data_IF_156244481867
#
_entry.id   IF_156244481867
#
_cell.length_a   1.000
_cell.length_b   1.000
_cell.length_c   1.000
_cell.angle_alpha   90.00
_cell.angle_beta   90.00
_cell.angle_gamma   90.00
#
_symmetry.space_group_name_H-M   'P 1'
#
loop_
_entity.id
_entity.type
_entity.pdbx_description
1 polymer ?
#
# COMPACT_ATOMS: atom_id res chain seq x y z
N UNK A 1 -20.58 14.15 -25.70
CA UNK A 1 -19.81 12.60 -25.44
C UNK A 1 -18.11 12.45 -26.19
N UNK A 2 -17.61 11.75 -25.25
CA UNK A 2 -16.06 12.03 -25.97
C UNK A 2 -16.14 11.13 -26.64
N UNK A 3 -14.95 11.46 -27.85
CA UNK A 3 -14.98 10.66 -28.97
C UNK A 3 -14.23 9.36 -28.59
N UNK A 4 -14.76 8.07 -29.02
CA UNK A 4 -14.12 6.98 -29.21
C UNK A 4 -12.59 6.78 -29.03
N UNK A 5 -11.85 7.46 -29.21
CA UNK A 5 -10.35 7.53 -29.21
C UNK A 5 -9.56 7.75 -28.39
N UNK A 6 -10.76 8.01 -27.01
CA UNK A 6 -10.05 8.58 -25.75
C UNK A 6 -10.18 7.76 -24.47
N UNK A 7 -9.34 7.49 -23.94
CA UNK A 7 -9.45 6.61 -22.85
C UNK A 7 -9.47 7.47 -21.60
N UNK A 8 -10.69 8.06 -21.06
CA UNK A 8 -10.51 8.67 -19.82
C UNK A 8 -10.12 7.41 -18.41
N UNK A 9 -9.17 8.49 -17.65
CA UNK A 9 -8.66 8.19 -16.52
C UNK A 9 -8.60 9.03 -15.37
N UNK A 10 -8.57 8.60 -14.42
CA UNK A 10 -8.71 9.92 -12.95
C UNK A 10 -7.21 9.63 -12.08
N UNK A 11 -6.64 10.46 -12.30
CA UNK A 11 -4.87 11.12 -11.57
C UNK A 11 -5.50 11.28 -10.05
N UNK A 12 -5.07 10.75 -9.11
CA UNK A 12 -5.37 11.35 -7.44
C UNK A 12 -3.79 12.01 -7.53
N UNK A 13 -3.95 13.30 -6.65
CA UNK A 13 -2.71 14.05 -5.97
C UNK A 13 -3.22 14.15 -4.56
N UNK A 14 -1.54 13.44 -4.40
CA UNK A 14 -1.60 14.25 -2.91
C UNK A 14 -2.03 15.87 -2.28
N UNK A 15 -1.66 16.03 -0.97
CA UNK A 15 -1.83 17.43 -0.26
C UNK A 15 -0.65 18.31 -0.65
N UNK A 16 0.21 17.77 -1.58
CA UNK A 16 0.86 19.26 -2.02
C UNK A 16 1.25 19.20 -3.54
N UNK A 17 0.01 18.59 -3.95
CA UNK A 17 -0.17 18.26 -5.38
C UNK A 17 -0.01 17.72 -6.27
N UNK A 18 1.63 16.79 -5.60
CA UNK A 18 2.26 15.49 -6.44
C UNK A 18 1.67 14.59 -6.49
N UNK A 19 1.75 14.00 -8.04
CA UNK A 19 0.96 13.03 -8.91
C UNK A 19 1.20 11.68 -7.85
N UNK A 20 0.26 11.04 -7.17
CA UNK A 20 0.12 9.72 -6.54
C UNK A 20 -0.21 8.97 -7.29
N UNK A 21 -1.07 8.52 -7.52
CA UNK A 21 -1.74 7.49 -8.72
C UNK A 21 -2.95 7.77 -9.69
N UNK A 22 -2.67 6.81 -10.55
CA UNK A 22 -3.97 6.74 -12.15
C UNK A 22 -4.60 5.58 -11.80
N UNK A 23 -5.94 6.13 -11.38
CA UNK A 23 -7.56 5.05 -11.64
C UNK A 23 -7.87 4.84 -12.99
N UNK A 24 -8.33 3.39 -13.14
CA UNK A 24 -9.14 3.68 -14.00
C UNK A 24 -10.41 3.58 -13.91
N UNK A 25 -10.65 3.96 -12.87
CA UNK A 25 -12.02 4.38 -12.73
C UNK A 25 -12.26 5.50 -11.84
N UNK A 26 -13.73 6.10 -11.35
CA UNK A 26 -13.43 7.32 -10.99
C UNK A 26 -13.64 6.74 -9.12
N UNK A 27 -14.25 5.74 -9.17
CA UNK A 27 -14.53 4.96 -8.08
C UNK A 27 -13.54 4.38 -6.63
N UNK A 28 -12.44 4.59 -7.72
CA UNK A 28 -10.73 3.99 -6.79
C UNK A 28 -10.74 5.41 -6.21
N UNK A 29 -10.59 6.14 -7.42
CA UNK A 29 -9.50 7.92 -7.28
C UNK A 29 -10.94 8.41 -5.82
N UNK A 30 -11.95 8.31 -5.71
CA UNK A 30 -12.32 8.31 -4.68
C UNK A 30 -12.31 7.87 -3.12
N UNK A 31 -12.24 6.27 -3.64
CA UNK A 31 -11.55 5.36 -2.21
C UNK A 31 -10.38 5.99 -1.99
N UNK A 32 -9.21 6.34 -2.76
CA UNK A 32 -8.18 6.83 -2.37
C UNK A 32 -8.41 8.25 -1.44
N UNK A 33 -9.27 8.84 -1.91
CA UNK A 33 -9.43 10.36 -0.96
C UNK A 33 -9.86 10.13 0.19
N UNK A 34 -10.69 8.81 0.50
CA UNK A 34 -11.45 8.27 1.23
C UNK A 34 -10.78 7.83 2.69
N UNK A 35 -9.54 7.15 1.69
CA UNK A 35 -8.23 6.31 2.72
C UNK A 35 -7.62 7.52 3.35
N UNK A 36 -7.24 8.72 2.79
CA UNK A 36 -6.48 9.81 3.12
C UNK A 36 -6.98 11.03 3.58
N UNK A 37 -8.38 10.53 4.27
CA UNK A 37 -9.26 11.97 4.69
C UNK A 37 -8.11 12.70 5.65
N UNK A 38 -8.36 13.91 5.45
CA UNK A 38 -7.70 15.45 6.45
C UNK A 38 -6.06 15.47 5.59
N UNK A 39 -5.92 14.82 4.36
CA UNK A 39 -4.46 14.77 3.87
C UNK A 39 -4.23 15.82 2.91
N UNK A 40 -5.64 16.54 2.64
CA UNK A 40 -5.66 17.50 1.48
C UNK A 40 -5.41 16.49 -0.07
N UNK A 41 -5.61 15.29 -0.24
CA UNK A 41 -5.79 14.49 -1.39
C UNK A 41 -7.13 15.32 -2.52
N UNK A 42 -6.75 15.39 -3.48
CA UNK A 42 -7.46 15.48 -4.73
C UNK A 42 -7.36 14.67 -6.12
N UNK A 43 -8.55 14.99 -6.61
CA UNK A 43 -8.82 13.82 -7.56
C UNK A 43 -9.01 14.96 -9.00
N UNK A 44 -8.66 14.31 -10.37
CA UNK A 44 -8.73 14.64 -12.36
C UNK A 44 -9.37 13.63 -12.35
N UNK A 45 -10.40 14.13 -13.45
CA UNK A 45 -10.17 13.04 -14.80
C UNK A 45 -9.44 13.77 -15.88
N UNK A 46 -8.74 12.76 -16.44
CA UNK A 46 -7.48 12.60 -17.88
C UNK A 46 -8.40 12.04 -19.03
N UNK A 47 -8.50 12.77 -19.73
CA UNK A 47 -8.90 12.38 -21.30
C UNK A 47 -7.39 11.83 -21.95
N UNK A 48 -6.94 10.52 -21.69
CA UNK A 48 -6.23 10.82 -23.23
C UNK A 48 -6.15 10.18 -24.26
N UNK A 49 -5.36 10.61 -25.46
CA UNK A 49 -5.85 10.30 -26.71
C UNK A 49 -4.93 8.71 -26.75
N UNK A 50 -5.76 8.11 -27.63
CA UNK A 50 -5.25 6.69 -28.22
C UNK A 50 -4.72 7.08 -29.81
N UNK A 51 -3.81 6.16 -29.80
CA UNK A 51 -2.90 4.75 -28.90
C UNK A 51 -2.33 5.15 -27.68
N UNK A 52 -2.27 4.92 -26.44
CA UNK A 52 -1.60 4.23 -25.65
C UNK A 52 -0.52 4.14 -26.51
N UNK A 53 0.75 4.27 -26.22
CA UNK A 53 1.48 4.09 -26.90
C UNK A 53 2.09 2.01 -26.68
N UNK A 54 2.48 1.53 -27.79
CA UNK A 54 2.01 -0.10 -27.70
C UNK A 54 2.68 -1.20 -26.77
N UNK A 55 3.48 -0.36 -25.51
CA UNK A 55 4.14 -1.37 -24.71
C UNK A 55 3.07 -1.21 -23.90
N UNK A 56 2.14 -2.47 -23.83
CA UNK A 56 1.34 -3.15 -23.10
C UNK A 56 2.19 -4.32 -22.91
N UNK A 57 3.42 -3.95 -21.52
CA UNK A 57 3.89 -5.51 -20.50
C UNK A 57 2.57 -6.14 -20.09
N UNK A 58 2.46 -6.99 -20.99
CA UNK A 58 1.74 -8.42 -20.45
C UNK A 58 2.43 -8.86 -19.63
N UNK A 59 1.97 -7.83 -17.75
CA UNK A 59 2.83 -8.62 -16.63
C UNK A 59 1.93 -9.97 -16.34
N UNK A 60 2.09 -11.21 -16.93
CA UNK A 60 1.68 -12.30 -16.17
C UNK A 60 2.80 -12.70 -15.09
N UNK A 61 1.87 -12.59 -13.94
CA UNK A 61 1.98 -12.91 -12.77
C UNK A 61 2.14 -13.92 -12.39
N UNK A 62 3.76 -14.47 -12.64
CA UNK A 62 4.15 -15.46 -12.76
C UNK A 62 4.64 -15.81 -11.22
N UNK A 63 3.24 -16.44 -10.20
CA UNK A 63 3.34 -17.10 -9.52
C UNK A 63 4.95 -17.71 -9.14
N UNK A 64 5.63 -17.88 -8.51
CA UNK A 64 7.08 -18.54 -8.19
C UNK A 64 8.53 -18.26 -9.06
N UNK A 65 9.03 -17.02 -8.10
CA UNK A 65 10.49 -16.67 -8.87
C UNK A 65 10.92 -14.93 -8.29
N UNK A 66 11.46 -14.98 -7.65
CA UNK A 66 12.48 -13.98 -6.82
C UNK A 66 12.83 -13.29 -8.11
N UNK A 67 13.00 -11.65 -7.97
CA UNK A 67 13.90 -11.45 -9.48
C UNK A 67 15.00 -11.24 -8.89
N UNK A 68 16.11 -11.48 -9.98
CA UNK A 68 17.48 -10.49 -8.97
C UNK A 68 17.77 -10.05 -8.64
N UNK A 69 18.08 -9.66 -7.34
CA UNK A 69 18.02 -8.15 -6.39
C UNK A 69 17.26 -7.78 -5.48
N UNK A 70 16.42 -8.51 -5.52
CA UNK A 70 15.06 -9.01 -4.37
C UNK A 70 15.83 -9.66 -3.63
N UNK A 71 16.38 -9.27 -2.17
CA UNK A 71 16.77 -9.54 -0.83
C UNK A 71 15.57 -9.81 -0.29
N UNK A 72 14.35 -10.63 -0.88
CA UNK A 72 13.32 -11.03 0.01
C UNK A 72 13.85 -11.15 1.72
N UNK A 73 12.86 -10.83 2.51
CA UNK A 73 12.31 -11.23 4.08
C UNK A 73 12.08 -13.14 3.61
N UNK A 74 13.83 -13.49 4.44
CA UNK A 74 13.26 -14.83 4.31
C UNK A 74 11.86 -15.84 4.99
N UNK A 75 11.60 -16.22 3.62
CA UNK A 75 10.30 -17.34 3.49
C UNK A 75 9.16 -17.35 4.52
N UNK A 76 8.48 -16.42 4.16
CA UNK A 76 6.73 -16.67 4.66
C UNK A 76 6.63 -18.01 4.57
N UNK A 77 6.68 -18.98 3.32
CA UNK A 77 6.23 -20.05 3.04
C UNK A 77 6.91 -21.58 3.63
N UNK A 78 7.61 -21.03 4.58
CA UNK A 78 8.58 -22.35 5.00
C UNK A 78 7.61 -22.53 6.86
N UNK A 79 6.81 -21.92 7.66
CA UNK A 79 6.00 -22.15 8.65
C UNK A 79 4.45 -22.56 8.39
N UNK A 80 3.81 -23.61 8.79
CA UNK A 80 2.90 -23.60 8.85
C UNK A 80 2.32 -22.49 9.41
N UNK A 81 1.04 -22.19 8.69
CA UNK A 81 0.67 -20.82 8.99
C UNK A 81 -0.20 -20.67 10.35
N UNK A 82 -0.31 -21.59 11.16
CA UNK A 82 -0.46 -21.73 12.22
C UNK A 82 0.39 -21.63 13.33
N UNK A 83 1.84 -21.95 12.79
CA UNK A 83 2.95 -21.61 13.98
C UNK A 83 3.68 -20.33 13.72
N UNK A 84 3.23 -19.64 12.29
CA UNK A 84 4.03 -18.30 12.01
C UNK A 84 3.00 -17.27 12.89
N UNK A 85 2.00 -17.60 13.05
CA UNK A 85 0.62 -16.72 13.65
C UNK A 85 0.72 -16.79 15.35
N UNK A 86 1.03 -18.39 15.78
CA UNK A 86 1.83 -17.96 17.32
C UNK A 86 2.74 -17.53 17.43
N UNK A 87 3.75 -17.48 16.61
CA UNK A 87 5.04 -16.71 16.71
C UNK A 87 5.18 -14.93 16.65
N UNK A 88 4.23 -14.63 15.76
CA UNK A 88 3.57 -13.15 15.72
C UNK A 88 2.57 -12.46 17.21
N UNK A 89 2.24 -13.77 17.60
CA UNK A 89 1.02 -13.57 18.59
C UNK A 89 1.82 -13.76 20.27
N UNK A 90 3.43 -14.60 19.74
CA UNK A 90 4.36 -14.21 21.05
C UNK A 90 5.14 -13.57 21.45
N UNK A 91 5.51 -12.30 19.77
CA UNK A 91 6.37 -11.42 19.65
C UNK A 91 5.81 -9.72 20.48
N UNK A 92 4.04 -9.96 19.93
CA UNK A 92 3.51 -8.86 20.39
C UNK A 92 3.47 -9.03 21.85
N UNK A 93 3.00 -10.40 22.24
CA UNK A 93 2.83 -10.31 23.91
C UNK A 93 4.05 -9.67 24.72
N UNK A 94 5.21 -9.90 23.80
CA UNK A 94 6.50 -9.43 24.58
C UNK A 94 6.53 -8.23 24.45
N UNK A 95 6.76 -7.50 23.59
CA UNK A 95 6.59 -6.10 22.99
C UNK A 95 6.03 -5.43 24.21
N UNK A 96 4.40 -5.88 24.24
CA UNK A 96 3.60 -5.49 25.26
C UNK A 96 4.21 -5.86 26.79
N UNK A 97 4.58 -6.33 27.33
CA UNK A 97 4.79 -6.94 28.55
C UNK A 97 6.42 -5.78 28.57
N UNK A 98 7.44 -5.78 27.56
CA UNK A 98 8.51 -4.59 27.84
C UNK A 98 7.83 -3.16 28.00
N UNK A 99 7.06 -2.95 26.97
CA UNK A 99 6.00 -1.39 26.85
C UNK A 99 5.48 -1.06 28.82
N UNK A 100 4.83 -2.28 29.01
CA UNK A 100 4.19 -2.18 30.81
C UNK A 100 5.27 -2.24 31.76
N UNK A 101 6.47 -2.86 31.59
CA UNK A 101 7.86 -2.45 32.25
C UNK A 101 7.89 -1.31 32.01
N UNK A 102 8.07 -0.74 31.12
CA UNK A 102 8.98 0.21 30.92
C UNK A 102 8.18 1.50 31.63
N UNK A 103 7.00 1.44 31.47
CA UNK A 103 5.29 2.63 32.36
C UNK A 103 5.81 2.46 33.40
N UNK A 104 5.81 1.00 33.74
CA UNK A 104 6.06 0.85 35.38
C UNK A 104 7.59 1.84 35.91
N UNK A 105 8.63 1.26 35.50
CA UNK A 105 10.00 2.21 35.44
C UNK A 105 9.59 3.78 35.90
N UNK A 106 9.05 3.98 35.04
CA UNK A 106 8.99 5.65 34.93
C UNK A 106 8.23 6.18 35.77
N UNK A 107 7.15 5.38 36.56
CA UNK A 107 6.09 5.67 37.69
C UNK A 107 7.25 5.53 38.77
N UNK A 108 7.73 4.32 39.67
CA UNK A 108 8.24 4.44 40.81
C UNK A 108 9.93 4.95 40.67
N UNK A 109 10.00 6.24 39.93
CA UNK A 109 11.37 6.39 40.26
C UNK A 109 11.45 8.33 40.51
N UNK A 110 10.23 8.93 41.29
CA UNK A 110 10.60 9.96 42.03
C UNK A 110 10.07 9.99 43.36
N UNK A 111 11.08 9.97 44.25
CA UNK A 111 10.99 10.51 45.15
C UNK A 111 10.57 12.06 45.77
#
# INVERSE_FOLDING_TARGET
MLPDHFYPYWTVYDGLGEKYCDCSHEKYAITTLKLHEGEGFTYKQINAPKPLPPHIVDVTVTTEGELPGQQGLPSANKLNQQEAQQRLHNDIKKELKESTKMEVVITDGTF
#
